data_IF_560567259375
#
_entry.id   IF_560567259375
#
_cell.length_a   1.000
_cell.length_b   1.000
_cell.length_c   1.000
_cell.angle_alpha   90.00
_cell.angle_beta   90.00
_cell.angle_gamma   90.00
#
_symmetry.space_group_name_H-M   'P 1'
#
loop_
_entity.id
_entity.type
_entity.pdbx_description
1 polymer ?
#
# COMPACT_ATOMS: atom_id res chain seq x y z
N UNK A 1 -41.39 12.38 -24.78
CA UNK A 1 -40.69 12.72 -24.07
C UNK A 1 -39.54 13.20 -24.76
N UNK A 2 -38.80 14.37 -24.25
CA UNK A 2 -38.14 14.57 -25.07
C UNK A 2 -36.86 14.65 -24.04
N UNK A 3 -35.53 14.56 -24.51
CA UNK A 3 -34.33 14.05 -24.06
C UNK A 3 -33.53 15.02 -23.77
N UNK A 4 -33.43 15.67 -22.22
CA UNK A 4 -32.59 16.58 -21.61
C UNK A 4 -31.22 15.82 -21.40
N UNK A 5 -30.26 14.66 -22.50
CA UNK A 5 -29.52 14.56 -22.17
C UNK A 5 -27.80 15.57 -22.47
N UNK A 6 -27.70 16.02 -21.46
CA UNK A 6 -26.89 16.81 -21.73
C UNK A 6 -25.10 16.46 -22.82
N UNK A 7 -24.69 17.15 -23.98
CA UNK A 7 -23.80 16.62 -24.12
C UNK A 7 -22.01 16.39 -23.41
N UNK A 8 -22.01 17.37 -22.22
CA UNK A 8 -21.14 16.90 -21.26
C UNK A 8 -21.19 15.18 -20.31
N UNK A 9 -22.41 14.70 -20.43
CA UNK A 9 -22.49 13.14 -19.87
C UNK A 9 -22.38 12.17 -20.90
N UNK A 10 -21.95 12.46 -21.96
CA UNK A 10 -21.23 11.61 -22.76
C UNK A 10 -19.51 11.71 -22.98
N UNK A 11 -19.16 12.69 -22.32
CA UNK A 11 -17.76 13.15 -22.71
C UNK A 11 -17.08 12.30 -20.93
N UNK A 12 -17.54 12.47 -20.11
CA UNK A 12 -17.66 11.40 -18.96
C UNK A 12 -17.85 9.66 -19.37
N UNK A 13 -18.37 9.28 -19.82
CA UNK A 13 -18.72 8.25 -20.64
C UNK A 13 -17.74 7.05 -21.02
N UNK A 14 -16.44 7.26 -20.47
CA UNK A 14 -15.32 6.31 -20.14
C UNK A 14 -15.31 5.50 -19.33
N UNK A 15 -16.46 5.21 -18.61
CA UNK A 15 -15.93 4.09 -17.40
C UNK A 15 -17.87 4.23 -17.07
N UNK A 16 -18.40 2.52 -17.34
CA UNK A 16 -19.81 2.29 -17.33
C UNK A 16 -20.32 1.80 -16.61
N UNK A 17 -20.34 3.01 -15.30
CA UNK A 17 -20.95 2.54 -14.05
C UNK A 17 -21.22 3.72 -13.39
N UNK A 18 -22.67 4.53 -13.19
CA UNK A 18 -22.81 5.60 -12.01
C UNK A 18 -23.02 4.95 -10.97
N UNK A 19 -21.49 4.39 -9.72
CA UNK A 19 -21.44 4.53 -8.62
C UNK A 19 -21.85 5.39 -8.26
N UNK A 20 -23.29 5.33 -6.95
CA UNK A 20 -23.04 6.50 -6.00
C UNK A 20 -21.05 6.28 -5.50
N UNK A 21 -20.50 7.33 -5.52
CA UNK A 21 -19.04 7.45 -5.18
C UNK A 21 -18.77 6.98 -4.15
N UNK A 22 -19.95 7.32 -3.13
CA UNK A 22 -20.09 6.91 -1.73
C UNK A 22 -19.60 5.73 -0.91
N UNK A 23 -20.31 4.58 -1.37
CA UNK A 23 -20.45 3.27 -1.78
C UNK A 23 -19.02 2.54 -2.04
N UNK A 24 -17.94 3.25 -3.14
CA UNK A 24 -17.26 2.65 -3.64
C UNK A 24 -15.94 3.40 -2.90
N UNK A 25 -15.96 4.83 -2.47
CA UNK A 25 -14.72 5.44 -1.70
C UNK A 25 -14.07 4.15 -0.81
N UNK A 26 -14.81 3.88 -0.02
CA UNK A 26 -14.28 2.95 1.52
C UNK A 26 -13.86 1.89 0.75
N UNK A 27 -14.24 1.31 0.04
CA UNK A 27 -13.40 -0.20 -0.79
C UNK A 27 -12.44 0.42 -1.27
N UNK A 28 -12.50 1.55 -1.89
CA UNK A 28 -11.39 1.62 -2.45
C UNK A 28 -9.99 1.98 -1.78
N UNK A 29 -10.44 2.88 -0.64
CA UNK A 29 -9.28 3.70 0.33
C UNK A 29 -8.96 2.36 1.27
N UNK A 30 -9.72 1.38 1.46
CA UNK A 30 -9.17 0.02 2.16
C UNK A 30 -8.34 -0.66 1.24
N UNK A 31 -8.49 -0.90 -0.33
CA UNK A 31 -7.53 -1.97 -1.01
C UNK A 31 -6.57 -1.08 -0.99
N UNK A 32 -6.34 0.08 -0.82
CA UNK A 32 -5.14 0.89 -1.22
C UNK A 32 -4.27 0.85 0.01
N UNK A 33 -4.74 1.13 1.18
CA UNK A 33 -4.14 0.87 3.02
C UNK A 33 -3.72 -0.83 3.12
N UNK A 34 -4.15 -1.78 2.53
CA UNK A 34 -4.20 -2.97 2.52
C UNK A 34 -3.53 -3.77 1.58
N UNK A 35 -2.88 -3.13 0.42
CA UNK A 35 -1.70 -3.38 -0.28
C UNK A 35 -0.60 -3.45 0.09
N UNK A 36 -0.01 -2.50 0.84
CA UNK A 36 1.36 -2.29 1.56
C UNK A 36 1.73 -3.45 2.71
N UNK A 37 0.52 -3.58 3.34
CA UNK A 37 0.74 -4.28 4.82
C UNK A 37 0.50 -5.88 4.62
N UNK A 38 -0.56 -5.97 3.42
CA UNK A 38 -0.64 -7.63 3.37
C UNK A 38 1.00 -7.72 2.59
N UNK A 39 1.02 -7.25 1.65
CA UNK A 39 2.88 -7.74 0.83
C UNK A 39 3.94 -8.12 1.83
N UNK A 40 3.46 -7.24 3.24
CA UNK A 40 4.85 -7.86 4.62
C UNK A 40 4.53 -8.93 5.02
N UNK A 41 3.27 -8.81 5.26
CA UNK A 41 2.61 -10.50 6.03
C UNK A 41 3.12 -11.81 5.16
N UNK A 42 3.01 -11.57 3.56
CA UNK A 42 3.08 -12.81 2.51
C UNK A 42 4.65 -12.71 2.81
N UNK A 43 5.68 -12.01 2.90
CA UNK A 43 7.01 -12.06 3.11
C UNK A 43 7.83 -12.59 4.30
N UNK A 44 6.94 -12.06 5.46
CA UNK A 44 7.18 -13.04 6.98
C UNK A 44 7.02 -14.12 6.62
N UNK A 45 5.74 -14.77 6.10
CA UNK A 45 5.25 -16.14 6.12
C UNK A 45 6.21 -17.27 5.30
N UNK A 46 6.40 -16.29 4.17
CA UNK A 46 7.68 -16.53 3.23
C UNK A 46 9.26 -17.32 3.64
N UNK A 47 9.27 -16.47 4.17
CA UNK A 47 10.62 -16.01 5.29
C UNK A 47 10.99 -17.63 6.68
N UNK A 48 9.38 -17.60 6.88
CA UNK A 48 9.21 -18.89 7.86
C UNK A 48 8.98 -20.19 7.62
N UNK A 49 8.71 -19.74 6.37
CA UNK A 49 8.07 -21.58 5.69
C UNK A 49 9.34 -21.92 5.15
N UNK A 50 10.64 -20.78 4.29
CA UNK A 50 11.74 -21.29 3.89
C UNK A 50 13.09 -21.58 4.70
N UNK A 51 12.57 -21.04 6.09
CA UNK A 51 13.43 -20.76 7.33
C UNK A 51 14.82 -20.46 6.84
N UNK A 52 15.05 -19.56 5.84
CA UNK A 52 16.33 -18.52 5.51
C UNK A 52 15.46 -17.03 5.89
N UNK A 53 15.91 -16.95 6.70
CA UNK A 53 16.41 -15.19 7.60
C UNK A 53 17.32 -15.15 8.29
N UNK A 54 17.98 -13.96 7.43
CA UNK A 54 18.85 -13.08 8.06
C UNK A 54 18.68 -11.93 8.86
N UNK A 55 20.09 -11.82 9.86
CA UNK A 55 19.53 -10.49 10.85
C UNK A 55 19.30 -9.69 10.53
N UNK A 56 19.88 -9.07 9.04
CA UNK A 56 19.40 -8.25 8.83
C UNK A 56 17.93 -8.11 7.77
N UNK A 57 16.79 -9.07 7.45
CA UNK A 57 15.74 -9.04 7.10
C UNK A 57 15.25 -9.12 8.34
N UNK A 58 15.16 -9.12 9.87
CA UNK A 58 14.59 -9.35 10.83
C UNK A 58 14.43 -7.76 11.29
N UNK A 59 15.95 -6.88 10.65
CA UNK A 59 16.23 -5.65 11.45
C UNK A 59 14.98 -5.05 10.20
N UNK A 60 15.20 -4.88 8.99
CA UNK A 60 14.35 -4.39 7.96
C UNK A 60 12.84 -4.60 8.39
N UNK A 61 12.48 -6.36 8.88
CA UNK A 61 11.20 -5.76 8.78
C UNK A 61 10.62 -5.64 10.62
N UNK A 62 11.33 -5.52 11.39
CA UNK A 62 11.21 -4.39 12.31
C UNK A 62 11.01 -2.56 11.64
N UNK A 63 12.14 -2.15 11.70
CA UNK A 63 12.31 -0.82 10.56
C UNK A 63 10.77 -0.53 10.00
N UNK A 64 10.30 -1.38 9.02
CA UNK A 64 9.07 -1.43 8.27
C UNK A 64 7.58 -1.15 9.29
N UNK A 65 7.99 -2.11 10.58
CA UNK A 65 6.87 -2.01 11.65
C UNK A 65 6.88 -0.49 12.38
N UNK A 66 7.79 0.03 12.60
CA UNK A 66 8.78 1.05 13.79
C UNK A 66 7.89 2.13 12.59
N UNK A 67 8.14 2.38 11.19
CA UNK A 67 7.44 3.38 10.21
C UNK A 67 6.26 3.51 10.05
N UNK A 68 5.62 1.66 10.28
CA UNK A 68 4.03 2.09 10.24
C UNK A 68 3.07 2.76 11.27
N UNK A 69 4.08 2.66 12.30
CA UNK A 69 3.38 3.26 13.91
C UNK A 69 3.97 5.02 13.58
N UNK A 70 5.08 5.28 13.30
CA UNK A 70 5.36 6.71 12.28
C UNK A 70 4.09 7.47 12.02
N UNK A 71 3.78 6.90 10.89
CA UNK A 71 3.03 6.68 10.08
C UNK A 71 1.47 7.57 10.39
N UNK A 72 1.03 6.22 11.41
CA UNK A 72 0.10 6.82 12.20
C UNK A 72 -0.12 7.71 13.23
N UNK A 73 0.96 7.81 13.78
CA UNK A 73 0.96 8.82 14.83
C UNK A 73 0.95 10.93 13.70
N UNK A 74 1.73 10.15 12.71
CA UNK A 74 1.83 11.66 11.79
C UNK A 74 0.76 11.90 11.35
N UNK A 75 -0.15 11.18 11.25
CA UNK A 75 -1.81 11.37 10.27
C UNK A 75 -2.49 11.76 11.85
N UNK A 76 -2.24 11.31 12.66
CA UNK A 76 -3.14 11.99 13.74
C UNK A 76 -2.61 13.13 13.93
N UNK A 77 -1.36 13.28 14.06
CA UNK A 77 -0.53 14.39 14.96
C UNK A 77 -0.47 15.75 14.05
N UNK A 78 -0.24 15.13 12.77
CA UNK A 78 0.20 16.41 11.74
C UNK A 78 -0.74 16.63 10.76
N UNK A 79 -1.16 17.55 10.58
CA UNK A 79 -2.11 17.95 9.03
C UNK A 79 -0.69 18.84 7.87
N UNK A 80 -0.02 17.95 7.73
CA UNK A 80 1.21 18.48 6.89
C UNK A 80 1.06 16.80 5.66
N UNK A 81 0.91 17.49 4.43
CA UNK A 81 0.52 16.02 3.18
C UNK A 81 2.16 15.43 3.38
N UNK A 82 3.66 16.25 3.17
CA UNK A 82 4.87 15.64 2.85
C UNK A 82 5.04 14.91 4.01
N UNK A 83 4.93 15.11 5.15
CA UNK A 83 5.50 13.96 5.97
C UNK A 83 4.63 12.57 5.79
N UNK A 84 3.37 13.17 5.57
CA UNK A 84 2.45 11.65 5.72
C UNK A 84 2.86 10.76 4.26
N UNK A 85 3.54 11.41 3.22
CA UNK A 85 3.57 10.97 1.61
C UNK A 85 5.12 10.23 2.23
N UNK A 86 6.21 11.13 2.65
CA UNK A 86 7.68 10.62 2.90
C UNK A 86 7.44 9.30 3.98
N UNK A 87 6.83 8.62 4.87
CA UNK A 87 6.81 7.83 5.59
C UNK A 87 6.41 7.15 5.22
N UNK A 88 5.08 7.23 4.11
CA UNK A 88 4.38 6.09 3.14
C UNK A 88 6.15 5.45 2.21
N UNK A 89 6.60 6.29 1.41
CA UNK A 89 7.46 6.38 0.64
C UNK A 89 8.32 5.28 1.23
N UNK A 90 8.97 5.91 2.27
CA UNK A 90 9.73 5.32 3.21
C UNK A 90 9.38 3.73 3.66
N UNK A 91 8.21 3.74 3.98
CA UNK A 91 7.62 2.03 4.27
C UNK A 91 7.70 1.33 3.02
N UNK A 92 7.30 1.96 1.61
CA UNK A 92 7.28 1.21 0.48
C UNK A 92 9.23 0.73 -0.07
N UNK A 93 10.01 1.41 0.28
CA UNK A 93 11.11 1.09 -0.26
C UNK A 93 11.89 -0.21 1.25
N UNK A 94 12.02 0.34 2.24
CA UNK A 94 12.30 -1.19 2.96
C UNK A 94 11.19 -2.17 2.98
N UNK A 95 10.22 -2.32 2.68
CA UNK A 95 9.72 -3.47 2.14
C UNK A 95 10.37 -4.19 0.55
N UNK A 96 10.25 -3.01 -0.31
CA UNK A 96 11.14 -3.48 -1.72
C UNK A 96 12.32 -4.10 -1.33
N UNK A 97 13.03 -3.54 -0.54
CA UNK A 97 14.41 -3.55 0.00
C UNK A 97 14.54 -5.23 0.95
N UNK A 98 13.32 -5.55 1.56
CA UNK A 98 13.10 -6.49 2.23
C UNK A 98 12.84 -7.73 1.24
N UNK A 99 11.70 -7.51 0.11
CA UNK A 99 11.60 -8.68 -0.79
C UNK A 99 13.09 -8.91 -1.78
N UNK A 100 13.56 -7.50 -2.41
CA UNK A 100 14.98 -7.94 -3.10
C UNK A 100 15.75 -8.70 -2.03
N UNK A 101 16.15 -8.72 -1.04
CA UNK A 101 17.35 -9.57 0.03
C UNK A 101 16.29 -10.57 -0.29
N UNK A 102 15.10 -11.27 0.32
CA UNK A 102 14.65 -12.61 0.45
C UNK A 102 15.17 -12.94 -1.60
N UNK A 103 14.58 -12.22 -2.25
CA UNK A 103 15.00 -12.99 -3.24
C UNK A 103 16.45 -13.46 -3.79
N UNK A 104 16.89 -12.46 -3.34
CA UNK A 104 18.65 -12.63 -3.79
C UNK A 104 19.29 -13.54 -2.44
N UNK A 105 18.34 -13.89 -1.21
CA UNK A 105 19.05 -15.01 -0.48
C UNK A 105 18.44 -16.52 -0.61
N UNK A 106 17.32 -16.75 -1.52
CA UNK A 106 16.60 -17.80 -1.64
C UNK A 106 17.18 -18.58 -3.28
N UNK A 107 17.32 -17.18 -4.01
CA UNK A 107 17.61 -17.47 -5.29
C UNK A 107 18.83 -17.31 -5.80
N UNK A 108 19.71 -17.48 -4.91
CA UNK A 108 21.55 -17.34 -5.16
C UNK A 108 21.45 -18.18 -4.11
N UNK A 109 21.11 -18.23 -3.22
CA UNK A 109 21.79 -18.96 -2.03
C UNK A 109 21.59 -20.96 -1.78
#
# INVERSE_FOLDING_TARGET
MRGHASIGYFADFKSDIPADDRFERPARTFNNLMQVPALFYVICLLMLIVKEADKVQLLLAWAFVALRYVHAIIYMAVNWVPYRFATWASSCIILGTLWFRFVTVVGFG
#
